data_IF_890003283493
#
_entry.id   IF_890003283493
#
_cell.length_a   1.000
_cell.length_b   1.000
_cell.length_c   1.000
_cell.angle_alpha   90.00
_cell.angle_beta   90.00
_cell.angle_gamma   90.00
#
_symmetry.space_group_name_H-M   'P 1'
#
loop_
_entity.id
_entity.type
_entity.pdbx_description
1 polymer ?
#
# COMPACT_ATOMS: atom_id res chain seq x y z
N UNK A 1 7.07 -34.41 -8.13
CA UNK A 1 6.82 -34.34 -6.29
C UNK A 1 6.39 -32.62 -6.19
N UNK A 2 7.45 -31.70 -6.58
CA UNK A 2 7.89 -30.05 -6.33
C UNK A 2 7.02 -29.44 -6.44
N UNK A 3 6.08 -29.99 -7.78
CA UNK A 3 4.94 -29.22 -8.32
C UNK A 3 3.50 -28.98 -7.34
N UNK A 4 3.63 -29.87 -6.72
CA UNK A 4 2.24 -30.43 -5.88
C UNK A 4 2.34 -29.36 -4.82
N UNK A 5 3.89 -29.23 -3.91
CA UNK A 5 4.21 -28.32 -3.04
C UNK A 5 4.05 -26.99 -3.04
N UNK A 6 4.75 -26.91 -3.85
CA UNK A 6 4.14 -24.89 -4.73
C UNK A 6 2.87 -24.57 -4.91
N UNK A 7 2.01 -25.55 -5.39
CA UNK A 7 0.59 -25.62 -5.84
C UNK A 7 -0.38 -25.39 -3.98
N UNK A 8 0.32 -26.20 -3.26
CA UNK A 8 -0.37 -26.19 -1.56
C UNK A 8 0.22 -24.91 -0.84
N UNK A 9 1.46 -24.25 -1.01
CA UNK A 9 1.70 -23.11 -0.66
C UNK A 9 0.90 -22.36 -1.08
N UNK A 10 0.91 -22.00 -2.51
CA UNK A 10 -0.16 -20.90 -3.22
C UNK A 10 -1.70 -21.01 -2.50
N UNK A 11 -2.15 -22.08 -2.83
CA UNK A 11 -3.71 -22.33 -1.78
C UNK A 11 -3.01 -21.62 -0.07
N UNK A 12 -2.53 -21.91 0.44
CA UNK A 12 -2.20 -21.60 2.05
C UNK A 12 -1.95 -19.88 1.92
N UNK A 13 -1.42 -19.44 1.19
CA UNK A 13 -1.15 -17.89 0.69
C UNK A 13 -1.82 -17.09 0.44
N UNK A 14 -3.31 -17.66 -0.64
CA UNK A 14 -4.19 -17.05 -1.10
C UNK A 14 -4.54 -16.80 0.11
N UNK A 15 -5.42 -18.13 0.82
CA UNK A 15 -6.27 -18.23 2.05
C UNK A 15 -6.21 -17.34 3.10
N UNK A 16 -4.75 -17.29 3.43
CA UNK A 16 -4.18 -16.68 4.68
C UNK A 16 -3.97 -14.97 4.26
N UNK A 17 -4.00 -14.67 2.88
CA UNK A 17 -3.89 -13.30 2.78
C UNK A 17 -5.51 -12.94 2.58
N UNK A 18 -6.47 -13.75 1.87
CA UNK A 18 -7.83 -13.45 2.13
C UNK A 18 -8.33 -12.77 3.58
N UNK A 19 -8.05 -14.11 4.73
CA UNK A 19 -8.26 -14.34 5.88
C UNK A 19 -7.55 -12.66 7.09
N UNK A 20 -6.84 -12.65 6.48
CA UNK A 20 -5.77 -11.60 7.14
C UNK A 20 -6.08 -10.34 6.78
N UNK A 21 -6.39 -10.17 5.51
CA UNK A 21 -6.55 -8.78 5.06
C UNK A 21 -7.69 -8.26 5.77
N UNK A 22 -8.79 -8.91 6.06
CA UNK A 22 -10.38 -8.70 6.56
C UNK A 22 -10.53 -9.07 7.71
N UNK A 23 -9.74 -9.58 8.85
CA UNK A 23 -9.64 -10.21 9.95
C UNK A 23 -8.70 -8.70 11.10
N UNK A 24 -7.57 -9.14 10.06
CA UNK A 24 -6.30 -8.76 11.13
C UNK A 24 -5.07 -9.98 11.60
N UNK A 25 -4.51 -9.18 12.43
CA UNK A 25 -3.50 -10.74 12.45
C UNK A 25 -4.51 -11.16 14.09
N UNK A 26 -4.97 -10.02 14.74
CA UNK A 26 -5.39 -10.51 16.06
C UNK A 26 -6.60 -11.84 15.76
N UNK A 27 -7.72 -11.07 15.19
CA UNK A 27 -9.30 -11.94 14.85
C UNK A 27 -8.69 -12.82 14.28
N UNK A 28 -7.40 -13.77 13.45
CA UNK A 28 -7.17 -14.81 12.83
C UNK A 28 -6.65 -15.89 13.70
N UNK A 29 -7.01 -17.18 13.38
CA UNK A 29 -6.60 -17.97 14.05
C UNK A 29 -5.37 -19.11 13.04
N UNK A 30 -5.06 -20.15 13.06
CA UNK A 30 -3.87 -20.77 12.23
C UNK A 30 -5.23 -22.11 11.33
N UNK A 31 -6.39 -22.08 12.42
CA UNK A 31 -7.12 -22.92 12.18
C UNK A 31 -8.52 -22.09 10.62
N UNK A 32 -8.72 -21.29 11.18
CA UNK A 32 -9.67 -20.14 10.39
C UNK A 32 -8.85 -20.44 8.78
N UNK A 33 -7.48 -20.06 8.43
CA UNK A 33 -7.08 -20.24 7.73
C UNK A 33 -6.82 -21.65 7.07
N UNK A 34 -6.48 -22.42 7.82
CA UNK A 34 -6.78 -24.44 7.55
C UNK A 34 -7.79 -24.29 6.69
N UNK A 35 -8.67 -23.80 7.64
CA UNK A 35 -10.51 -24.48 6.77
C UNK A 35 -10.90 -23.21 5.09
N UNK A 36 -10.24 -22.16 5.11
CA UNK A 36 -10.08 -21.01 4.25
C UNK A 36 -9.45 -22.02 2.81
N UNK A 37 -8.56 -22.63 3.83
CA UNK A 37 -7.27 -23.23 2.06
C UNK A 37 -7.82 -24.21 1.76
N UNK A 38 -9.21 -25.37 2.90
CA UNK A 38 -9.83 -26.34 2.36
C UNK A 38 -8.32 -27.53 2.50
N UNK A 39 -7.54 -27.42 3.62
CA UNK A 39 -6.75 -28.01 4.01
C UNK A 39 -6.90 -28.32 5.88
N UNK A 40 -6.29 -29.64 6.35
CA UNK A 40 -5.71 -29.84 8.02
C UNK A 40 -4.90 -29.23 8.22
N UNK A 41 -5.43 -28.19 9.94
CA UNK A 41 -4.09 -27.56 10.22
C UNK A 41 -3.01 -27.64 10.46
N UNK A 42 -2.53 -29.05 10.62
CA UNK A 42 -0.95 -29.69 10.61
C UNK A 42 -0.08 -29.59 9.17
N UNK A 43 -0.77 -29.86 8.22
CA UNK A 43 -0.55 -29.63 6.74
C UNK A 43 -0.01 -28.05 6.65
N UNK A 44 -0.97 -27.34 7.50
CA UNK A 44 -0.63 -25.80 7.46
C UNK A 44 0.18 -25.32 8.51
N UNK A 45 0.84 -26.19 9.53
CA UNK A 45 1.89 -25.90 10.48
C UNK A 45 3.05 -26.34 9.40
N UNK A 46 3.21 -27.36 8.63
CA UNK A 46 4.15 -28.12 8.15
C UNK A 46 4.84 -27.00 7.46
N UNK A 47 4.36 -26.33 6.44
CA UNK A 47 4.40 -24.93 5.52
C UNK A 47 5.09 -23.60 6.25
N UNK A 48 4.19 -23.58 7.31
CA UNK A 48 4.26 -22.38 7.90
C UNK A 48 3.54 -22.68 9.40
N UNK A 49 5.25 -22.64 10.62
CA UNK A 49 5.59 -23.58 11.75
C UNK A 49 4.27 -22.28 12.48
N UNK A 50 4.47 -20.96 12.45
CA UNK A 50 3.68 -19.66 13.47
C UNK A 50 2.87 -19.23 12.19
N UNK A 51 1.67 -18.93 13.52
CA UNK A 51 1.09 -17.58 12.66
C UNK A 51 1.92 -16.25 12.04
N UNK A 52 2.63 -16.32 13.02
CA UNK A 52 3.84 -15.06 12.29
C UNK A 52 4.41 -15.07 11.34
N UNK A 53 5.12 -15.95 11.03
CA UNK A 53 5.79 -16.42 10.18
C UNK A 53 5.04 -16.22 8.90
N UNK A 54 3.82 -16.81 8.87
CA UNK A 54 2.79 -16.97 7.52
C UNK A 54 2.10 -15.33 7.27
N UNK A 55 1.98 -14.63 8.97
CA UNK A 55 1.74 -13.25 8.34
C UNK A 55 2.65 -12.18 7.66
N UNK A 56 3.66 -12.43 8.44
CA UNK A 56 5.05 -11.46 7.83
C UNK A 56 5.18 -11.51 6.16
N UNK A 57 4.97 -13.45 5.85
CA UNK A 57 4.64 -13.70 3.97
C UNK A 57 3.67 -13.19 3.55
N UNK A 58 2.62 -13.00 4.41
CA UNK A 58 1.28 -11.99 3.16
C UNK A 58 1.66 -10.93 3.54
N UNK A 59 2.11 -10.00 4.69
CA UNK A 59 2.17 -8.96 4.86
C UNK A 59 3.69 -8.09 3.73
N UNK A 60 4.84 -9.15 3.49
CA UNK A 60 5.42 -8.66 2.64
C UNK A 60 4.52 -8.63 0.96
N UNK A 61 3.64 -10.06 0.91
CA UNK A 61 2.74 -10.11 -0.94
C UNK A 61 2.15 -8.69 -0.77
N UNK A 62 1.72 -8.27 0.68
CA UNK A 62 0.73 -7.12 0.21
C UNK A 62 1.49 -5.49 -0.16
N UNK A 63 2.90 -5.58 0.78
CA UNK A 63 3.83 -4.56 0.05
C UNK A 63 4.48 -4.74 -1.19
N UNK A 64 4.74 -5.76 -1.74
CA UNK A 64 5.06 -6.18 -3.35
C UNK A 64 4.41 -5.40 -4.41
N UNK A 65 3.49 -5.53 -4.27
CA UNK A 65 2.12 -4.62 -4.36
C UNK A 65 2.29 -3.17 -5.04
N UNK A 66 2.87 -2.33 -4.28
CA UNK A 66 3.36 -1.30 -4.16
C UNK A 66 4.65 -0.86 -4.17
N UNK A 67 5.58 -1.00 -3.92
CA UNK A 67 6.95 -0.97 -3.25
C UNK A 67 7.65 -1.17 -4.71
N UNK A 68 7.85 -1.97 -5.08
CA UNK A 68 8.99 -2.48 -6.76
C UNK A 68 7.88 -1.22 -7.69
N UNK A 69 6.34 -0.82 -8.12
CA UNK A 69 6.03 0.06 -8.25
C UNK A 69 6.77 1.36 -8.21
N UNK A 70 6.67 1.90 -7.14
CA UNK A 70 6.91 2.97 -6.37
C UNK A 70 8.50 2.96 -6.79
N UNK A 71 9.19 2.16 -6.76
CA UNK A 71 10.86 2.32 -6.77
C UNK A 71 11.26 2.44 -8.42
N UNK A 72 10.33 1.89 -9.58
CA UNK A 72 10.83 2.11 -10.63
C UNK A 72 10.13 3.96 -10.60
N UNK A 73 9.16 4.45 -10.51
CA UNK A 73 9.01 5.59 -10.54
C UNK A 73 9.77 6.50 -10.24
N UNK A 74 10.38 6.04 -8.84
CA UNK A 74 11.26 7.41 -7.89
C UNK A 74 12.92 6.94 -8.69
N UNK A 75 13.47 5.88 -9.39
CA UNK A 75 14.48 5.54 -9.87
C UNK A 75 14.68 5.74 -11.32
N UNK A 76 13.16 6.95 -12.39
CA UNK A 76 13.11 7.09 -13.50
C UNK A 76 13.86 8.18 -13.35
N UNK A 77 14.44 8.27 -14.88
CA UNK A 77 14.69 10.06 -15.31
C UNK A 77 13.71 11.11 -15.76
N UNK A 78 12.39 10.65 -14.81
CA UNK A 78 11.17 11.69 -14.90
C UNK A 78 11.51 12.56 -14.21
N UNK A 79 10.83 13.78 -14.70
CA UNK A 79 11.11 15.07 -13.51
C UNK A 79 10.27 14.67 -12.57
N UNK A 80 10.30 15.89 -11.14
CA UNK A 80 9.78 15.15 -9.78
C UNK A 80 8.34 15.87 -9.75
N UNK A 81 7.27 16.57 -10.72
CA UNK A 81 6.10 16.49 -11.21
C UNK A 81 5.43 15.70 -11.86
N UNK A 82 6.35 14.95 -12.83
CA UNK A 82 6.11 14.04 -13.55
C UNK A 82 5.77 12.77 -12.50
N UNK A 83 6.67 12.25 -11.43
CA UNK A 83 7.05 11.52 -10.60
C UNK A 83 5.95 11.58 -9.85
N UNK A 84 5.56 12.75 -9.49
CA UNK A 84 4.02 13.08 -8.36
C UNK A 84 2.90 12.71 -8.54
N UNK A 85 2.81 13.19 -10.34
CA UNK A 85 1.66 12.08 -11.23
C UNK A 85 1.63 10.97 -11.18
N UNK A 86 2.89 10.16 -11.46
CA UNK A 86 2.91 8.61 -11.88
C UNK A 86 2.48 8.16 -10.75
N UNK A 87 3.14 8.52 -9.43
CA UNK A 87 2.89 8.11 -8.41
C UNK A 87 1.54 8.17 -7.87
N UNK A 88 0.87 9.41 -7.69
CA UNK A 88 -0.53 9.50 -7.61
C UNK A 88 -1.39 8.40 -8.30
N UNK A 89 -1.39 8.74 -9.73
CA UNK A 89 -2.14 7.35 -10.83
C UNK A 89 -1.56 6.21 -10.32
N UNK A 90 -0.64 5.49 -9.98
CA UNK A 90 -0.13 4.13 -9.81
C UNK A 90 -0.27 3.67 -8.68
N UNK A 91 -0.50 4.53 -7.29
CA UNK A 91 -1.01 4.23 -6.38
C UNK A 91 -2.34 4.34 -5.91
N UNK A 92 -2.99 5.32 -6.54
CA UNK A 92 -4.96 5.27 -6.52
C UNK A 92 -5.32 4.25 -7.04
N UNK A 93 -4.74 3.54 -8.25
CA UNK A 93 -4.88 2.59 -9.44
C UNK A 93 -4.88 1.53 -8.10
N UNK A 94 -4.16 0.88 -7.92
CA UNK A 94 -3.77 0.25 -6.62
C UNK A 94 -4.50 0.27 -5.31
N UNK A 95 -4.47 0.91 -4.94
CA UNK A 95 -6.04 0.72 -3.66
C UNK A 95 -6.84 0.76 -4.18
N UNK A 96 -7.90 1.74 -5.52
CA UNK A 96 -8.95 1.09 -6.27
C UNK A 96 -8.98 -0.64 -6.20
N UNK A 97 -8.25 -1.16 -6.98
CA UNK A 97 -8.22 -2.50 -6.72
C UNK A 97 -8.18 -3.41 -5.70
N UNK A 98 -7.88 -2.66 -4.26
CA UNK A 98 -7.78 -3.54 -3.86
C UNK A 98 -8.20 -2.67 -2.17
N UNK A 99 -9.27 -2.11 -1.86
CA UNK A 99 -9.70 -1.42 -1.65
C UNK A 99 -9.82 -1.94 -0.21
N UNK A 100 -9.62 -3.26 0.71
CA UNK A 100 -8.97 -3.89 1.86
C UNK A 100 -7.58 -3.24 2.72
N UNK A 101 -6.57 -3.15 1.97
CA UNK A 101 -5.31 -3.40 1.76
C UNK A 101 -5.49 -2.00 3.27
N UNK A 102 -5.66 -0.77 2.26
CA UNK A 102 -5.48 0.78 3.14
C UNK A 102 -5.79 0.75 5.17
N UNK A 103 -6.89 -0.01 5.32
CA UNK A 103 -7.76 -0.40 6.05
C UNK A 103 -6.95 -1.21 7.17
N UNK A 104 -6.31 -2.42 6.52
CA UNK A 104 -5.39 -3.85 7.25
C UNK A 104 -4.30 -3.13 7.33
N UNK A 105 -3.39 -2.39 6.27
CA UNK A 105 -1.99 -1.63 6.95
C UNK A 105 -1.62 -1.00 7.76
N UNK A 106 -3.19 -0.02 7.69
CA UNK A 106 -3.14 1.01 9.02
C UNK A 106 -3.28 0.28 10.65
N UNK A 107 -4.49 -0.64 10.48
CA UNK A 107 -4.37 -1.36 11.73
C UNK A 107 -3.14 -2.03 11.80
N UNK A 108 -3.09 -3.03 11.04
CA UNK A 108 -1.58 -3.76 11.73
C UNK A 108 -0.23 -3.26 12.03
N UNK A 109 -0.02 -1.51 11.30
CA UNK A 109 1.22 -0.69 11.83
C UNK A 109 0.70 -0.14 12.99
N UNK A 110 -0.47 0.22 13.63
CA UNK A 110 -0.99 0.86 14.44
C UNK A 110 -0.19 -0.31 16.34
N UNK A 111 -0.62 -1.91 15.45
CA UNK A 111 -0.41 -2.75 16.62
C UNK A 111 1.01 -3.33 16.58
N UNK A 112 1.65 -3.01 15.57
CA UNK A 112 3.03 -3.12 15.67
C UNK A 112 3.87 -2.49 14.37
N UNK A 113 4.36 -1.44 15.11
CA UNK A 113 4.92 -0.19 13.90
C UNK A 113 6.05 -1.14 12.74
N UNK A 114 6.81 -2.05 13.81
CA UNK A 114 8.13 -2.95 12.90
C UNK A 114 7.82 -3.25 11.79
N UNK A 115 6.39 -3.78 11.80
CA UNK A 115 5.88 -4.60 10.43
C UNK A 115 6.31 -3.40 8.95
N UNK A 116 5.82 -2.44 9.36
CA UNK A 116 6.06 -1.49 7.73
C UNK A 116 7.55 -1.40 8.25
N UNK A 117 8.21 -1.02 8.99
CA UNK A 117 10.11 -0.52 8.86
C UNK A 117 10.77 -2.10 7.92
N UNK A 118 10.16 -3.10 9.00
CA UNK A 118 10.70 -4.58 8.30
C UNK A 118 10.52 -4.59 6.94
N UNK A 119 9.15 -4.64 6.52
CA UNK A 119 8.55 -4.49 4.81
C UNK A 119 9.25 -3.86 4.24
N UNK A 120 9.80 -2.36 4.45
CA UNK A 120 10.13 -1.25 3.50
C UNK A 120 11.55 -1.66 3.69
N UNK A 121 11.92 -2.19 4.19
CA UNK A 121 13.59 -2.66 4.72
C UNK A 121 14.18 -4.13 3.69
N UNK A 122 13.14 -4.75 3.84
CA UNK A 122 12.84 -6.47 3.15
C UNK A 122 13.08 -6.12 1.71
N UNK A 123 12.31 -5.25 1.33
CA UNK A 123 11.86 -4.61 0.12
C UNK A 123 13.17 -3.59 -1.04
N UNK A 124 14.04 -3.70 0.13
CA UNK A 124 15.04 -2.15 -0.36
C UNK A 124 15.17 -0.82 -0.50
N UNK A 125 13.97 -0.59 0.22
CA UNK A 125 13.50 0.88 -0.04
C UNK A 125 14.21 1.73 0.75
N UNK A 126 15.24 3.06 0.49
CA UNK A 126 15.79 3.57 0.83
C UNK A 126 15.39 5.38 1.06
N UNK A 127 14.52 5.15 2.13
CA UNK A 127 13.83 7.01 2.58
C UNK A 127 14.99 8.31 1.77
N UNK A 128 16.14 7.97 1.79
CA UNK A 128 16.74 9.51 1.72
C UNK A 128 17.30 9.37 0.09
N UNK A 129 17.18 7.79 -0.86
CA UNK A 129 17.14 8.13 -2.16
C UNK A 129 16.01 8.69 -2.13
N UNK A 130 14.61 8.27 -1.98
CA UNK A 130 13.42 8.85 -2.32
C UNK A 130 13.03 10.94 -2.44
N UNK A 131 14.29 11.09 -1.05
CA UNK A 131 14.11 12.44 -0.44
C UNK A 131 15.35 13.36 -1.49
N UNK A 132 16.12 12.64 -1.82
CA UNK A 132 17.22 13.33 -2.58
C UNK A 132 16.95 14.06 -3.33
N UNK A 133 15.91 13.77 -4.68
CA UNK A 133 15.59 14.55 -5.65
C UNK A 133 14.80 15.62 -5.75
N UNK A 134 14.18 15.53 -4.77
CA UNK A 134 13.17 17.08 -4.04
C UNK A 134 14.35 17.91 -3.24
N UNK A 135 15.16 17.37 -2.16
CA UNK A 135 16.19 18.53 -2.29
C UNK A 135 17.26 19.06 -3.35
N UNK A 136 17.33 18.06 -4.19
CA UNK A 136 18.43 18.83 -5.65
C UNK A 136 17.20 19.98 -6.48
N UNK A 137 15.66 19.68 -6.56
CA UNK A 137 15.12 20.73 -6.76
C UNK A 137 14.69 21.93 -6.33
N UNK A 138 14.78 21.94 -5.03
CA UNK A 138 15.13 23.07 -3.75
C UNK A 138 16.27 23.68 -3.75
N UNK A 139 17.79 22.93 -4.40
CA UNK A 139 18.95 24.17 -4.36
C UNK A 139 18.68 24.83 -5.68
N UNK A 140 18.34 23.46 -7.00
CA UNK A 140 18.20 24.20 -8.07
C UNK A 140 17.54 25.47 -8.21
N UNK A 141 16.27 26.03 -7.05
CA UNK A 141 15.23 26.86 -7.19
C UNK A 141 14.05 26.55 -8.16
N UNK A 142 13.95 25.82 -8.37
CA UNK A 142 12.65 24.99 -9.28
C UNK A 142 11.37 24.78 -8.35
N UNK A 143 11.59 24.41 -7.18
CA UNK A 143 10.27 24.51 -6.04
C UNK A 143 10.53 25.42 -5.29
N UNK A 144 9.73 25.97 -4.64
CA UNK A 144 9.22 26.69 -3.17
C UNK A 144 9.90 25.35 -2.16
N UNK A 145 10.86 26.18 -0.86
CA UNK A 145 11.10 25.10 -0.26
C UNK A 145 10.28 24.56 0.92
N UNK A 146 10.51 23.01 0.88
CA UNK A 146 9.58 22.37 1.77
C UNK A 146 10.14 21.07 2.32
N UNK A 147 10.13 20.71 3.41
CA UNK A 147 10.63 19.29 4.26
C UNK A 147 10.17 18.29 3.17
N UNK A 148 10.92 17.37 2.32
CA UNK A 148 10.37 16.41 1.85
C UNK A 148 9.19 15.78 2.57
N UNK A 149 9.42 15.13 3.83
CA UNK A 149 8.77 14.36 4.73
C UNK A 149 7.14 14.37 4.48
N UNK A 150 7.11 16.30 4.67
CA UNK A 150 5.61 16.88 4.50
C UNK A 150 5.28 16.92 3.03
N UNK A 151 5.61 16.79 2.07
CA UNK A 151 5.40 16.65 0.42
C UNK A 151 4.76 15.15 0.42
N UNK A 152 6.05 14.15 0.81
CA UNK A 152 5.80 12.66 1.14
C UNK A 152 4.61 12.44 1.74
N UNK A 153 4.60 12.58 2.89
CA UNK A 153 3.02 12.52 3.50
C UNK A 153 1.85 13.00 3.28
N UNK A 154 1.73 14.37 2.54
CA UNK A 154 0.58 14.59 1.71
C UNK A 154 0.05 13.90 0.92
N UNK A 155 1.03 13.40 -0.20
CA UNK A 155 0.53 13.08 -1.18
C UNK A 155 0.29 11.44 -1.04
N UNK A 156 0.59 10.43 0.08
CA UNK A 156 0.15 8.97 0.38
C UNK A 156 -1.09 10.01 1.30
N UNK A 157 -1.31 10.64 2.28
CA UNK A 157 -2.66 11.44 2.36
C UNK A 157 -3.77 11.42 1.77
N UNK A 158 -3.69 12.51 1.06
CA UNK A 158 -4.46 12.93 -0.16
C UNK A 158 -4.74 11.35 -1.00
N UNK A 159 -4.02 10.51 -1.21
CA UNK A 159 -4.25 9.49 -2.04
C UNK A 159 -4.94 7.86 -1.20
N UNK A 160 -4.64 8.15 0.19
CA UNK A 160 -5.35 6.88 1.01
C UNK A 160 -6.64 7.20 1.79
N UNK A 161 -6.31 8.36 2.17
CA UNK A 161 -7.74 9.11 2.98
C UNK A 161 -9.04 8.42 2.23
N UNK A 162 -9.22 9.10 1.45
CA UNK A 162 -10.96 8.69 0.31
C UNK A 162 -11.11 6.96 0.52
N UNK A 163 -9.91 6.47 0.25
CA UNK A 163 -10.42 4.96 0.25
C UNK A 163 -10.08 4.20 1.35
N UNK A 164 -9.40 4.82 2.44
CA UNK A 164 -9.17 4.02 3.77
C UNK A 164 -10.79 4.65 4.61
N UNK A 165 -11.04 5.71 4.89
CA UNK A 165 -12.87 6.08 5.30
C UNK A 165 -13.93 5.45 3.98
N UNK A 166 -13.67 5.33 3.45
CA UNK A 166 -14.55 4.95 2.16
C UNK A 166 -16.31 4.32 3.33
N UNK A 167 -16.47 3.62 4.35
CA UNK A 167 -17.50 4.35 4.78
C UNK A 167 -17.94 5.35 4.99
N UNK A 168 -17.46 6.40 5.84
CA UNK A 168 -17.44 7.38 6.12
C UNK A 168 -17.74 8.68 5.17
N UNK A 169 -17.06 8.56 3.82
CA UNK A 169 -16.79 9.28 2.82
C UNK A 169 -18.10 9.26 2.22
N UNK A 170 -18.33 7.93 1.94
CA UNK A 170 -19.77 7.62 1.00
C UNK A 170 -20.63 8.10 1.74
N UNK A 171 -21.31 7.73 3.23
CA UNK A 171 -22.46 8.42 3.61
C UNK A 171 -22.56 9.56 3.54
N UNK A 172 -21.68 10.43 3.92
CA UNK A 172 -21.15 11.65 4.13
C UNK A 172 -21.40 12.29 2.98
N UNK A 173 -20.96 11.94 1.70
CA UNK A 173 -20.71 13.00 0.39
C UNK A 173 -21.20 12.69 -1.07
N UNK A 174 -21.76 11.06 -0.44
CA UNK A 174 -22.12 10.50 -1.84
C UNK A 174 -23.80 9.73 -1.72
N UNK A 175 -23.78 9.91 -0.77
CA UNK A 175 -25.27 9.21 -0.55
C UNK A 175 -25.77 7.52 -0.50
N UNK A 176 -24.24 7.13 -0.45
CA UNK A 176 -24.11 5.41 -0.64
C UNK A 176 -23.62 5.61 -2.18
N UNK A 177 -23.73 6.17 -3.17
CA UNK A 177 -23.49 6.11 -4.44
C UNK A 177 -21.76 5.77 -4.86
N UNK A 178 -22.17 4.57 -5.07
CA UNK A 178 -20.61 3.51 -5.36
C UNK A 178 -20.21 4.10 -6.68
N UNK A 179 -21.09 4.29 -8.39
CA UNK A 179 -20.15 4.83 -9.13
C UNK A 179 -19.60 6.29 -9.23
N UNK A 180 -20.82 7.36 -8.67
CA UNK A 180 -19.95 8.33 -8.49
C UNK A 180 -18.60 8.70 -7.55
N UNK A 181 -19.08 7.47 -6.10
CA UNK A 181 -17.59 8.03 -5.75
C UNK A 181 -16.25 7.32 -6.46
N UNK A 182 -16.80 6.16 -7.21
CA UNK A 182 -15.52 5.42 -7.74
C UNK A 182 -15.10 6.87 -9.19
N UNK A 183 -16.05 7.63 -9.89
CA UNK A 183 -15.64 8.53 -10.88
C UNK A 183 -14.68 9.08 -9.78
N UNK A 184 -15.37 9.64 -9.08
CA UNK A 184 -14.38 11.20 -7.95
C UNK A 184 -12.86 10.16 -7.77
N UNK A 185 -13.07 8.85 -7.08
CA UNK A 185 -11.66 8.23 -7.21
C UNK A 185 -10.69 8.17 -8.36
N UNK A 186 -11.14 8.22 -9.40
CA UNK A 186 -10.53 8.38 -10.64
C UNK A 186 -10.21 9.59 -10.95
N UNK A 187 -11.16 10.79 -10.96
CA UNK A 187 -10.46 12.16 -11.04
C UNK A 187 -9.23 12.51 -10.18
N UNK A 188 -9.37 11.88 -8.65
CA UNK A 188 -7.83 11.66 -7.57
C UNK A 188 -6.87 11.94 -8.75
N UNK A 189 -6.82 11.11 -9.42
CA UNK A 189 -5.80 10.80 -10.02
C UNK A 189 -4.74 12.11 -10.72
N UNK A 190 -5.44 13.21 -10.74
CA UNK A 190 -5.04 14.10 -11.53
C UNK A 190 -5.37 15.34 -10.48
N UNK A 191 -6.17 15.35 -9.80
CA UNK A 191 -6.34 16.28 -9.01
C UNK A 191 -5.78 16.24 -7.95
N UNK A 192 -4.97 15.27 -6.99
CA UNK A 192 -3.81 15.03 -5.95
C UNK A 192 -2.52 15.47 -6.75
N UNK A 193 -2.16 15.50 -7.99
CA UNK A 193 -0.77 15.74 -8.46
C UNK A 193 -0.98 17.31 -8.99
N UNK A 194 -2.34 17.51 -9.28
CA UNK A 194 -2.48 18.75 -9.58
C UNK A 194 -2.16 19.95 -8.25
N UNK A 195 -3.30 19.87 -6.79
CA UNK A 195 -2.83 20.39 -6.01
C UNK A 195 -1.39 20.26 -5.02
N UNK A 196 -0.87 19.18 -5.12
CA UNK A 196 0.59 18.71 -4.69
C UNK A 196 1.63 20.06 -5.28
N UNK A 197 1.79 19.82 -6.67
CA UNK A 197 2.29 20.77 -7.14
C UNK A 197 1.95 22.03 -7.05
N UNK A 198 0.99 22.54 -7.30
CA UNK A 198 0.78 23.97 -7.28
C UNK A 198 0.97 24.37 -5.99
N UNK A 199 0.78 23.52 -4.53
CA UNK A 199 1.69 23.91 -3.33
C UNK A 199 3.48 23.84 -3.39
N UNK A 200 3.73 23.69 -4.28
CA UNK A 200 5.54 23.70 -4.25
C UNK A 200 5.88 24.75 -5.41
N UNK A 201 5.43 24.28 -6.86
CA UNK A 201 5.74 25.53 -7.45
C UNK A 201 5.94 26.67 -7.36
N UNK A 202 7.11 27.25 -7.83
CA UNK A 202 7.30 28.68 -7.76
C UNK A 202 6.48 29.63 -8.75
N UNK A 203 6.18 31.18 -7.75
CA UNK A 203 5.41 31.27 -8.92
C UNK A 203 6.37 32.71 -9.70
#
# INVERSE_FOLDING_TARGET
MAGQNLKTEEIILRAAKKVFTRKGYDGTTMQKIADEAGINKALLHYYYRTKDKLFLKVFRIVFQLFVPKMGKIFSSEMTLFEKIEAFADTYIQILINNPYIPVFVMKEITSNPKRLSNAVKYLGVDPEQLFQPIRDEIKKGNIEPIDPRQLFVNLIGLCIFPIAAKPMVMAILFNNNEEEYLKFLQERKKEVPRFIINSIRKK
#
